data_IF_704948398062
#
_entry.id   IF_704948398062
#
_cell.length_a   1.000
_cell.length_b   1.000
_cell.length_c   1.000
_cell.angle_alpha   90.00
_cell.angle_beta   90.00
_cell.angle_gamma   90.00
#
_symmetry.space_group_name_H-M   'P 1'
#
loop_
_entity.id
_entity.type
_entity.pdbx_description
1 polymer ?
#
# COMPACT_ATOMS: atom_id res chain seq x y z
N UNK A 1 22.33 -37.71 2.40
CA UNK A 1 23.80 -36.60 1.63
C UNK A 1 23.47 -35.27 1.92
N UNK A 2 24.65 -34.60 2.25
CA UNK A 2 24.54 -33.30 3.19
C UNK A 2 24.61 -32.23 1.14
N UNK A 3 23.44 -31.00 1.59
CA UNK A 3 23.16 -30.32 0.18
C UNK A 3 24.54 -29.62 0.54
N UNK A 4 25.16 -29.24 -0.91
CA UNK A 4 26.44 -28.65 -1.34
C UNK A 4 26.12 -27.95 -2.41
N UNK A 5 27.01 -26.80 -2.55
CA UNK A 5 26.50 -25.65 -3.71
C UNK A 5 26.00 -25.66 -4.60
N UNK A 6 26.80 -26.98 -5.76
CA UNK A 6 26.43 -27.91 -6.88
C UNK A 6 25.62 -27.92 -6.69
N UNK A 7 24.56 -28.31 -5.85
CA UNK A 7 23.25 -29.27 -5.92
C UNK A 7 22.09 -28.24 -6.39
N UNK A 8 20.95 -29.29 -7.24
CA UNK A 8 20.33 -28.39 -8.03
C UNK A 8 19.67 -27.96 -6.52
N UNK A 9 19.06 -28.60 -5.59
CA UNK A 9 17.99 -28.47 -4.67
C UNK A 9 19.35 -27.43 -3.60
N UNK A 10 19.89 -26.89 -3.83
CA UNK A 10 20.92 -25.60 -3.01
C UNK A 10 19.94 -24.75 -3.87
N UNK A 11 20.78 -25.05 -5.06
CA UNK A 11 20.57 -23.17 -6.18
C UNK A 11 19.15 -22.96 -6.07
N UNK A 12 18.55 -23.94 -6.25
CA UNK A 12 16.74 -23.71 -6.10
C UNK A 12 16.52 -23.06 -4.43
N UNK A 13 16.96 -23.41 -3.64
CA UNK A 13 16.11 -22.57 -2.06
C UNK A 13 17.25 -21.68 -2.40
N UNK A 14 18.45 -21.18 -2.67
CA UNK A 14 18.37 -20.17 -2.30
C UNK A 14 18.43 -18.96 -3.61
N UNK A 15 17.48 -19.27 -4.55
CA UNK A 15 17.02 -18.56 -5.48
C UNK A 15 15.55 -18.27 -4.57
N UNK A 16 14.92 -19.07 -4.16
CA UNK A 16 13.63 -18.85 -3.19
C UNK A 16 14.31 -17.93 -2.32
N UNK A 17 14.71 -17.97 -1.02
CA UNK A 17 15.25 -17.51 -0.10
C UNK A 17 15.45 -16.02 -0.79
N UNK A 18 16.17 -15.47 -1.82
CA UNK A 18 16.59 -14.33 -2.37
C UNK A 18 15.03 -13.63 -2.89
N UNK A 19 14.35 -14.60 -3.16
CA UNK A 19 12.67 -14.03 -3.51
C UNK A 19 12.16 -13.67 -2.57
N UNK A 20 11.79 -14.46 -1.62
CA UNK A 20 11.46 -14.49 -0.10
C UNK A 20 11.89 -13.37 0.58
N UNK A 21 13.36 -12.66 0.37
CA UNK A 21 13.46 -11.81 1.15
C UNK A 21 13.41 -10.23 0.27
N UNK A 22 13.22 -10.73 -1.16
CA UNK A 22 12.58 -9.34 -2.10
C UNK A 22 11.18 -9.23 -1.47
N UNK A 23 10.64 -10.24 -1.43
CA UNK A 23 9.03 -10.39 -0.82
C UNK A 23 8.85 -9.21 0.45
N UNK A 24 9.56 -10.10 1.33
CA UNK A 24 9.56 -9.28 2.67
C UNK A 24 9.70 -7.50 2.66
N UNK A 25 11.16 -7.00 1.70
CA UNK A 25 10.98 -5.78 1.52
C UNK A 25 10.17 -4.97 0.88
N UNK A 26 9.80 -5.54 -0.04
CA UNK A 26 8.32 -5.05 -0.64
C UNK A 26 7.58 -4.58 0.32
N UNK A 27 6.96 -5.77 0.84
CA UNK A 27 5.75 -6.21 1.95
C UNK A 27 6.42 -4.74 3.77
N UNK A 28 7.40 -4.96 3.61
CA UNK A 28 7.59 -3.63 4.72
C UNK A 28 7.73 -2.24 4.07
N UNK A 29 8.10 -2.33 2.72
CA UNK A 29 7.95 -0.88 1.78
C UNK A 29 6.63 -0.42 2.01
N UNK A 30 5.55 -1.10 1.41
CA UNK A 30 4.11 -0.87 1.21
C UNK A 30 3.46 -0.47 2.79
N UNK A 31 4.01 -1.34 3.52
CA UNK A 31 3.39 -1.04 4.97
C UNK A 31 3.68 0.26 5.62
N UNK A 32 5.04 0.86 5.21
CA UNK A 32 5.47 1.94 5.69
C UNK A 32 4.74 3.24 4.80
N UNK A 33 4.75 3.16 3.36
CA UNK A 33 3.90 4.13 2.61
C UNK A 33 1.98 4.13 3.00
N UNK A 34 1.91 3.01 3.13
CA UNK A 34 0.22 3.07 3.69
C UNK A 34 0.38 3.63 5.07
N UNK A 35 0.95 3.80 6.16
CA UNK A 35 0.96 4.37 7.33
C UNK A 35 1.30 5.69 6.95
N UNK A 36 2.03 6.19 6.02
CA UNK A 36 2.29 7.29 5.80
C UNK A 36 1.01 7.85 5.38
N UNK A 37 -0.16 7.25 4.44
CA UNK A 37 -0.71 7.79 3.86
C UNK A 37 -2.04 7.93 4.65
N UNK A 38 -2.04 7.37 5.83
CA UNK A 38 -2.67 7.51 6.41
C UNK A 38 -2.84 8.67 7.39
N UNK A 39 -1.25 8.80 7.92
CA UNK A 39 -0.98 10.00 8.85
C UNK A 39 -1.55 11.26 8.27
N UNK A 40 -1.16 11.35 6.61
CA UNK A 40 -1.20 12.58 5.77
C UNK A 40 -3.03 13.21 5.90
N UNK A 41 -3.93 11.27 5.92
CA UNK A 41 -4.88 11.79 5.79
C UNK A 41 -5.68 12.41 6.99
N UNK A 42 -5.22 11.83 8.03
CA UNK A 42 -5.15 12.30 9.85
C UNK A 42 -4.76 13.84 10.22
N UNK A 43 -3.82 14.27 9.40
CA UNK A 43 -3.31 15.56 9.15
C UNK A 43 -4.18 16.47 8.68
N UNK A 44 -5.29 15.79 7.58
CA UNK A 44 -5.61 17.08 6.21
C UNK A 44 -7.34 17.17 6.58
N UNK A 45 -7.59 16.35 8.68
CA UNK A 45 -9.14 16.48 9.12
C UNK A 45 -8.53 17.91 9.54
N UNK A 46 -9.26 18.81 8.63
CA UNK A 46 -9.77 20.24 9.27
C UNK A 46 -10.72 19.96 10.55
N UNK A 47 -9.94 20.13 11.89
CA UNK A 47 -11.16 21.46 13.09
C UNK A 47 -11.58 20.31 14.02
N UNK A 48 -10.43 18.99 13.62
CA UNK A 48 -10.24 18.18 15.10
C UNK A 48 -8.73 17.95 15.72
N UNK A 49 -8.05 17.84 14.99
CA UNK A 49 -7.06 17.88 15.46
C UNK A 49 -6.48 19.19 16.50
N UNK A 50 -5.99 18.57 17.64
CA UNK A 50 -5.23 20.08 18.51
C UNK A 50 -4.10 20.08 17.98
N UNK A 51 -3.30 21.44 18.85
CA UNK A 51 -1.66 21.48 18.42
C UNK A 51 -0.66 20.66 18.44
N UNK A 52 -1.27 19.88 19.62
CA UNK A 52 -0.10 18.90 20.39
C UNK A 52 0.08 17.62 19.40
N UNK A 53 -1.43 17.24 18.53
CA UNK A 53 -1.31 15.97 17.95
C UNK A 53 -0.75 16.24 16.50
N UNK A 54 -1.32 17.71 16.24
CA UNK A 54 -0.36 18.37 14.83
C UNK A 54 1.12 18.07 15.17
N UNK A 55 1.62 18.72 16.62
CA UNK A 55 3.27 18.37 16.18
C UNK A 55 3.79 16.80 16.02
N UNK A 56 2.96 15.97 16.81
CA UNK A 56 3.43 14.59 16.89
C UNK A 56 3.23 14.12 15.72
N UNK A 57 1.93 14.40 14.95
CA UNK A 57 1.75 13.65 13.33
C UNK A 57 2.62 14.74 12.39
N UNK A 58 3.05 15.59 12.11
CA UNK A 58 4.42 15.81 11.49
C UNK A 58 5.83 15.50 11.93
N UNK A 59 6.19 15.24 13.18
CA UNK A 59 7.72 14.24 13.44
C UNK A 59 6.89 13.00 12.84
N UNK A 60 6.00 12.15 12.91
CA UNK A 60 5.53 11.25 12.55
C UNK A 60 5.98 11.00 11.32
N UNK A 61 5.40 11.66 10.68
CA UNK A 61 5.27 12.43 8.82
C UNK A 61 6.53 12.28 8.57
N UNK A 62 7.81 12.78 9.30
CA UNK A 62 9.17 13.03 9.24
C UNK A 62 10.04 11.62 9.27
N UNK A 63 9.83 11.03 10.42
CA UNK A 63 10.33 9.49 10.80
C UNK A 63 9.77 8.72 9.98
N UNK A 64 8.75 8.66 9.33
CA UNK A 64 8.35 7.86 7.89
C UNK A 64 8.82 8.55 6.82
N UNK A 65 8.63 8.77 6.53
CA UNK A 65 10.00 9.40 5.41
C UNK A 65 11.03 8.85 5.12
N UNK A 66 11.40 8.96 6.61
CA UNK A 66 13.33 8.51 6.67
C UNK A 66 13.16 6.82 6.51
N UNK A 67 12.21 6.32 7.23
CA UNK A 67 12.10 4.62 7.40
C UNK A 67 11.94 4.54 5.40
N UNK A 68 10.76 5.13 4.72
CA UNK A 68 10.45 4.65 3.50
C UNK A 68 11.76 4.58 2.43
N UNK A 69 12.86 5.91 2.92
CA UNK A 69 14.08 6.00 2.20
C UNK A 69 14.68 4.56 2.77
N UNK A 70 14.64 4.26 3.87
CA UNK A 70 16.01 3.20 4.25
C UNK A 70 15.17 2.17 3.49
N UNK A 71 13.62 1.73 3.33
CA UNK A 71 13.37 0.72 2.89
C UNK A 71 13.15 0.56 1.42
N UNK A 72 13.32 1.44 0.87
CA UNK A 72 12.98 1.34 -0.62
C UNK A 72 14.57 1.35 -1.36
N UNK A 73 15.72 1.83 -0.22
CA UNK A 73 17.42 1.15 -0.46
C UNK A 73 17.60 -0.18 -0.29
N UNK A 74 16.76 -0.76 0.66
CA UNK A 74 16.78 -2.22 0.70
C UNK A 74 16.25 -2.93 -0.25
N UNK A 75 14.50 -2.71 -0.95
CA UNK A 75 13.91 -2.99 -2.13
C UNK A 75 14.97 -2.94 -2.91
N UNK A 76 15.78 -1.54 -3.41
CA UNK A 76 16.60 -1.67 -4.67
C UNK A 76 17.42 -2.63 -4.83
N UNK A 77 18.34 -2.76 -3.49
CA UNK A 77 19.52 -3.36 -3.36
C UNK A 77 18.72 -5.01 -4.19
N UNK A 78 18.05 -5.68 -3.19
CA UNK A 78 17.37 -6.94 -3.46
C UNK A 78 17.06 -7.11 -4.79
N UNK A 79 16.23 -6.09 -5.59
CA UNK A 79 15.74 -6.41 -6.70
C UNK A 79 16.73 -6.49 -7.90
N UNK A 80 17.96 -5.71 -7.70
CA UNK A 80 19.14 -5.54 -8.10
C UNK A 80 20.07 -7.03 -8.15
N UNK A 81 19.75 -7.78 -7.10
CA UNK A 81 20.33 -8.91 -6.46
C UNK A 81 19.75 -10.44 -7.33
N UNK A 82 18.04 -10.33 -7.72
CA UNK A 82 17.32 -11.09 -8.00
C UNK A 82 18.25 -11.63 -9.98
N UNK A 83 17.40 -12.79 -9.97
CA UNK A 83 18.27 -13.13 -11.07
C UNK A 83 16.42 -13.88 -12.04
N UNK A 84 15.62 -13.05 -12.84
CA UNK A 84 16.19 -11.81 -13.27
C UNK A 84 15.90 -10.83 -12.42
N UNK A 85 16.52 -9.65 -13.04
CA UNK A 85 16.84 -8.73 -11.86
C UNK A 85 15.36 -7.61 -12.16
N UNK A 86 14.94 -6.96 -11.05
CA UNK A 86 13.65 -6.16 -10.99
C UNK A 86 13.85 -5.02 -10.94
N UNK A 87 13.36 -4.24 -11.44
CA UNK A 87 12.70 -2.49 -11.65
C UNK A 87 13.25 -1.87 -10.15
N UNK A 88 13.95 -1.04 -10.15
CA UNK A 88 14.03 -0.24 -9.09
C UNK A 88 12.86 1.18 -9.13
N UNK A 89 12.59 1.55 -7.71
CA UNK A 89 11.87 2.51 -7.84
C UNK A 89 12.31 3.58 -7.27
N UNK A 90 12.19 5.11 -7.67
CA UNK A 90 12.84 6.25 -6.84
C UNK A 90 11.96 6.54 -5.55
N UNK A 91 12.04 7.19 -4.87
CA UNK A 91 11.51 8.16 -3.86
C UNK A 91 10.18 9.31 -3.88
N UNK A 92 10.76 9.75 -5.57
CA UNK A 92 9.35 10.15 -6.32
C UNK A 92 7.93 9.70 -6.38
N UNK A 93 8.56 8.58 -7.23
CA UNK A 93 7.55 7.82 -7.06
C UNK A 93 6.59 7.13 -6.25
N UNK A 94 7.77 6.69 -4.95
CA UNK A 94 6.63 6.32 -4.14
C UNK A 94 6.09 6.86 -3.15
N UNK A 95 6.68 8.18 -2.88
CA UNK A 95 5.75 9.30 -2.43
C UNK A 95 4.22 9.90 -3.50
N UNK A 96 4.92 10.24 -4.52
CA UNK A 96 3.82 10.35 -5.25
C UNK A 96 2.61 8.95 -5.92
N UNK A 97 2.96 8.02 -5.45
CA UNK A 97 1.92 6.89 -5.28
C UNK A 97 1.05 7.01 -3.83
N UNK A 98 -0.14 8.33 -4.32
CA UNK A 98 -0.76 8.75 -3.55
C UNK A 98 -1.76 7.15 -3.05
N UNK A 99 -1.85 6.30 -3.81
CA UNK A 99 -2.97 5.28 -3.80
C UNK A 99 -2.21 4.20 -3.12
N UNK A 100 -2.74 3.25 -2.43
CA UNK A 100 -2.70 2.29 -1.79
C UNK A 100 -2.59 0.87 -3.49
N UNK A 101 -3.13 1.27 -4.22
CA UNK A 101 -3.43 0.07 -5.38
C UNK A 101 -1.80 0.37 -6.24
N UNK A 102 -1.57 1.64 -6.32
CA UNK A 102 -0.39 1.80 -7.02
C UNK A 102 1.26 0.96 -6.73
N UNK A 103 0.91 0.54 -5.08
CA UNK A 103 1.38 -0.05 -4.40
C UNK A 103 1.54 -1.76 -4.73
N UNK A 104 -0.07 -2.34 -4.72
CA UNK A 104 -0.42 -3.26 -5.19
C UNK A 104 0.19 -3.93 -6.53
N UNK A 105 0.17 -3.01 -6.88
CA UNK A 105 0.77 -3.39 -8.95
C UNK A 105 2.10 -3.33 -9.03
N UNK A 106 3.13 -3.30 -8.02
CA UNK A 106 4.29 -3.57 -7.41
C UNK A 106 4.51 -5.11 -7.08
N UNK A 107 3.14 -5.49 -6.17
CA UNK A 107 3.08 -7.08 -6.24
C UNK A 107 2.91 -7.60 -7.08
N UNK A 108 3.89 -8.54 -7.17
CA UNK A 108 4.07 -9.69 -8.56
C UNK A 108 3.34 -10.95 -7.78
N UNK A 109 2.08 -10.31 -7.17
CA UNK A 109 0.95 -11.33 -6.26
C UNK A 109 0.51 -12.65 -7.77
N UNK A 110 1.16 -13.05 -8.06
CA UNK A 110 1.04 -14.47 -8.98
C UNK A 110 0.51 -14.31 -10.34
N UNK A 111 -0.52 -13.19 -10.48
CA UNK A 111 -1.17 -13.14 -11.57
C UNK A 111 -0.88 -10.99 -11.48
N UNK A 112 -0.56 -10.29 -12.87
CA UNK A 112 -0.23 -8.94 -13.11
C UNK A 112 -2.04 -8.79 -12.94
N UNK A 113 -2.03 -8.06 -12.12
CA UNK A 113 -3.53 -6.98 -11.34
C UNK A 113 -3.41 -5.95 -12.33
N UNK A 114 -2.34 -5.85 -12.69
CA UNK A 114 -2.54 -4.09 -14.09
C UNK A 114 -3.35 -4.23 -15.16
N UNK A 115 -3.75 -5.44 -15.61
CA UNK A 115 -4.57 -5.89 -16.58
C UNK A 115 -6.28 -6.06 -16.27
N UNK A 116 -6.36 -5.99 -15.03
CA UNK A 116 -7.55 -6.33 -14.51
C UNK A 116 -8.34 -4.68 -14.62
N UNK A 117 -9.31 -4.56 -15.33
CA UNK A 117 -10.33 -3.40 -15.02
C UNK A 117 -10.52 -2.49 -14.15
N UNK A 118 -10.59 -3.60 -13.17
CA UNK A 118 -10.73 -2.60 -11.48
C UNK A 118 -9.74 -2.07 -11.13
N UNK A 119 -8.27 -1.96 -11.59
CA UNK A 119 -7.39 -1.71 -11.04
C UNK A 119 -6.88 -0.53 -11.80
N UNK A 120 -7.80 0.05 -12.86
CA UNK A 120 -7.40 1.27 -13.69
C UNK A 120 -7.90 2.18 -12.68
N UNK A 121 -7.10 3.44 -12.48
CA UNK A 121 -7.68 3.91 -11.61
C UNK A 121 -8.69 5.35 -11.59
N UNK A 122 -9.37 5.11 -12.71
CA UNK A 122 -10.00 6.03 -13.19
C UNK A 122 -11.46 4.98 -12.88
N UNK A 123 -11.60 4.15 -13.61
CA UNK A 123 -12.59 2.50 -13.54
C UNK A 123 -12.82 2.84 -11.67
N UNK A 124 -12.06 2.78 -11.07
CA UNK A 124 -11.57 2.08 -9.67
C UNK A 124 -12.66 3.53 -9.09
N UNK A 125 -11.99 4.79 -8.92
CA UNK A 125 -12.49 6.14 -9.29
C UNK A 125 -14.36 6.49 -9.10
N UNK A 126 -14.57 5.96 -10.37
CA UNK A 126 -15.67 5.88 -11.06
C UNK A 126 -16.59 5.12 -10.50
N UNK A 127 -16.20 3.63 -10.03
CA UNK A 127 -16.75 2.63 -8.93
C UNK A 127 -17.01 3.20 -7.71
N UNK A 128 -16.13 4.08 -6.94
CA UNK A 128 -16.26 4.19 -5.57
C UNK A 128 -17.55 5.88 -5.21
N UNK A 129 -17.41 5.86 -6.07
CA UNK A 129 -18.41 7.06 -6.60
C UNK A 129 -19.96 6.60 -6.49
N UNK A 130 -19.88 5.85 -7.35
CA UNK A 130 -21.31 5.14 -7.76
C UNK A 130 -22.06 3.64 -6.80
N UNK A 131 -20.91 3.13 -6.29
CA UNK A 131 -21.25 2.96 -4.87
C UNK A 131 -21.75 3.81 -3.58
N UNK A 132 -20.69 4.90 -3.19
CA UNK A 132 -21.10 5.83 -2.33
C UNK A 132 -22.89 6.19 -2.96
N UNK A 133 -22.94 6.59 -4.10
CA UNK A 133 -24.10 6.98 -4.43
C UNK A 133 -25.63 6.04 -4.04
N UNK A 134 -25.15 4.71 -4.27
CA UNK A 134 -26.03 4.00 -3.84
C UNK A 134 -26.09 3.39 -2.32
N UNK A 135 -25.50 3.53 -1.96
CA UNK A 135 -25.27 3.18 -0.23
C UNK A 135 -25.79 4.36 0.33
N UNK A 136 -25.87 6.03 -0.22
CA UNK A 136 -26.65 7.08 0.46
C UNK A 136 -28.06 7.10 0.09
N UNK A 137 -28.82 6.14 -1.51
CA UNK A 137 -29.86 6.01 -1.53
C UNK A 137 -30.41 5.13 -0.45
N UNK A 138 -29.82 4.16 0.41
CA UNK A 138 -30.21 3.26 0.77
C UNK A 138 -30.31 3.58 2.32
N UNK A 139 -29.56 4.94 2.31
CA UNK A 139 -29.24 5.10 3.94
C UNK A 139 -30.70 6.06 4.10
N UNK A 140 -30.76 6.69 2.97
CA UNK A 140 -31.85 7.62 2.93
C UNK A 140 -33.25 6.93 3.06
N UNK A 141 -33.47 5.32 2.43
CA UNK A 141 -34.57 4.35 2.90
C UNK A 141 -34.73 4.59 4.71
N UNK A 142 -33.49 4.05 5.21
CA UNK A 142 -33.24 3.49 6.55
C UNK A 142 -33.86 4.71 7.49
N UNK A 143 -32.97 6.00 7.21
CA UNK A 143 -33.18 7.08 7.78
C UNK A 143 -34.93 7.77 7.70
N UNK A 144 -35.88 7.48 6.91
CA UNK A 144 -36.41 8.17 6.97
C UNK A 144 -37.80 7.00 7.54
N UNK A 145 -37.27 5.73 8.25
CA UNK A 145 -37.86 4.78 8.93
C UNK A 145 -37.41 5.00 10.49
N UNK A 146 -36.32 5.29 10.50
CA UNK A 146 -35.63 6.20 12.02
C UNK A 146 -36.01 7.15 12.82
N UNK A 147 -36.27 7.94 11.33
CA UNK A 147 -36.87 9.43 11.82
C UNK A 147 -38.70 9.14 12.26
N UNK A 148 -39.76 8.26 11.25
CA UNK A 148 -40.49 8.37 12.31
C UNK A 148 -40.63 7.35 13.47
N UNK A 149 -39.70 6.51 13.47
CA UNK A 149 -39.66 5.59 15.04
C UNK A 149 -39.23 6.70 16.28
N UNK A 150 -38.52 7.51 16.04
CA UNK A 150 -38.02 8.95 16.89
C UNK A 150 -39.75 9.58 17.38
N UNK A 151 -40.52 10.16 16.48
CA UNK A 151 -41.25 10.89 16.54
C UNK A 151 -42.56 9.94 17.19
N UNK A 152 -42.49 8.75 17.32
CA UNK A 152 -43.95 8.11 17.72
C UNK A 152 -43.55 7.87 19.67
#
# INVERSE_FOLDING_TARGET
ERWTPECPEWQTTEADLGRRAYNTALDHLEALVVQRLFEMEKMSLRGTVGYALRTHLAKALRERSEAIRNALQRYNNLARDLKPPRATLSFQEVVDYSFLSEFTLLRHSREDIRSKRWSDPFVRETTVKWLLVRCARTELKRLNVEVRRLWT
#
